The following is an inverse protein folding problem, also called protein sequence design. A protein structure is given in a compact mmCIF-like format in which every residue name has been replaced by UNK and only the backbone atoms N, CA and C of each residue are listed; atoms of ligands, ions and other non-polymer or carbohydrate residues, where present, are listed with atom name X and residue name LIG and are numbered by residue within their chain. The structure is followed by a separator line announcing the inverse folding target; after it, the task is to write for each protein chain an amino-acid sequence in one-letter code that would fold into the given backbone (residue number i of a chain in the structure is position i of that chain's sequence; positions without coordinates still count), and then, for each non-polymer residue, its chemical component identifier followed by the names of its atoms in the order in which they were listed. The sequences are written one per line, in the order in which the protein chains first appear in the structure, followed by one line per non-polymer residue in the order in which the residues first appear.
data_IF_590986717831
#
_entry.id   IF_590986717831
#
_cell.length_a   1.000
_cell.length_b   1.000
_cell.length_c   1.000
_cell.angle_alpha   90.00
_cell.angle_beta   90.00
_cell.angle_gamma   90.00
#
_symmetry.space_group_name_H-M   'P 1'
#
loop_
_entity.id
_entity.type
_entity.pdbx_description
1 polymer ?
#
# COMPACT_ATOMS: atom_id res chain seq x y z
N UNK A 1 23.55 8.99 3.92
CA UNK A 1 23.09 8.75 2.95
C UNK A 1 22.84 9.10 1.41
N UNK A 2 21.83 10.45 1.48
CA UNK A 2 21.98 11.72 0.72
C UNK A 2 22.98 12.41 1.08
N UNK A 3 23.98 12.34 0.73
CA UNK A 3 25.42 13.03 1.74
C UNK A 3 24.86 14.56 0.94
N UNK A 4 25.27 14.73 -0.16
CA UNK A 4 24.68 16.17 -0.77
C UNK A 4 23.35 16.10 -1.37
N UNK A 5 22.47 17.48 -0.31
CA UNK A 5 21.06 17.35 -0.35
C UNK A 5 20.68 17.97 -1.60
N UNK A 6 21.70 19.14 -2.31
CA UNK A 6 21.55 19.71 -3.41
C UNK A 6 21.71 18.85 -4.79
N UNK A 7 22.53 17.85 -5.07
CA UNK A 7 22.96 17.01 -5.90
C UNK A 7 21.68 16.08 -5.85
N UNK A 8 21.30 15.78 -4.80
CA UNK A 8 20.22 14.65 -4.56
C UNK A 8 18.86 15.20 -5.09
N UNK A 9 18.31 16.79 -4.47
CA UNK A 9 17.44 17.13 -5.49
C UNK A 9 17.32 16.92 -6.92
N UNK A 10 18.63 17.68 -7.43
CA UNK A 10 18.64 17.88 -9.05
C UNK A 10 18.49 16.58 -9.75
N UNK A 11 19.07 15.31 -8.94
CA UNK A 11 18.62 13.97 -9.85
C UNK A 11 17.12 13.74 -9.37
N UNK A 12 16.44 13.92 -8.01
CA UNK A 12 14.97 13.80 -8.30
C UNK A 12 14.08 14.66 -9.52
N UNK A 13 14.53 16.14 -9.50
CA UNK A 13 13.94 16.58 -10.56
C UNK A 13 14.26 16.26 -11.82
N UNK A 14 15.54 16.26 -11.78
CA UNK A 14 15.23 15.25 -13.96
C UNK A 14 15.12 13.88 -13.73
N UNK A 15 14.76 13.13 -12.72
CA UNK A 15 14.16 11.95 -12.53
C UNK A 15 12.65 11.64 -12.53
N UNK A 16 11.61 13.11 -11.86
CA UNK A 16 10.84 13.12 -12.36
C UNK A 16 10.30 14.09 -13.91
N UNK A 17 11.15 15.03 -14.36
CA UNK A 17 10.88 15.28 -16.03
C UNK A 17 10.62 13.91 -17.13
N UNK A 18 11.72 13.02 -16.36
CA UNK A 18 12.07 12.24 -17.23
C UNK A 18 10.61 10.89 -17.39
N UNK A 19 10.01 11.37 -16.31
CA UNK A 19 9.07 9.94 -16.05
C UNK A 19 8.04 11.31 -16.22
N UNK A 20 7.72 12.19 -16.49
CA UNK A 20 6.16 12.64 -16.89
C UNK A 20 5.97 12.41 -18.63
N UNK A 21 6.94 12.36 -19.62
CA UNK A 21 7.21 12.16 -20.38
C UNK A 21 5.63 11.10 -20.83
N UNK A 22 5.87 9.74 -19.47
CA UNK A 22 4.94 9.59 -19.89
C UNK A 22 3.53 9.62 -18.97
N UNK A 23 2.97 10.93 -18.91
CA UNK A 23 1.87 11.54 -18.14
C UNK A 23 0.71 11.03 -18.99
N UNK A 24 0.73 10.97 -20.64
CA UNK A 24 -0.06 10.50 -21.46
C UNK A 24 -0.98 9.48 -21.30
N UNK A 25 -0.21 8.70 -20.47
CA UNK A 25 -0.20 7.01 -20.78
C UNK A 25 -1.43 6.48 -19.77
N UNK A 26 -2.12 5.30 -19.92
CA UNK A 26 -2.60 5.07 -18.98
C UNK A 26 -4.34 5.96 -18.50
N UNK A 27 -5.12 5.20 -18.11
CA UNK A 27 -5.99 5.85 -17.37
C UNK A 27 -6.45 5.47 -16.40
N UNK A 28 -6.94 6.71 -15.90
CA UNK A 28 -7.72 6.88 -14.62
C UNK A 28 -8.78 6.00 -13.68
N UNK A 29 -9.02 5.06 -13.06
CA UNK A 29 -9.81 4.09 -12.12
C UNK A 29 -11.17 4.74 -12.36
N UNK A 30 -11.94 3.76 -13.05
CA UNK A 30 -13.38 4.52 -13.24
C UNK A 30 -14.46 3.78 -12.55
N UNK A 31 -14.07 2.42 -12.30
CA UNK A 31 -14.91 1.69 -11.50
C UNK A 31 -15.57 1.28 -10.25
N UNK A 32 -14.44 3.07 -9.38
CA UNK A 32 -15.26 3.59 -8.35
C UNK A 32 -15.27 4.98 -8.63
N UNK A 33 -16.36 5.72 -8.93
CA UNK A 33 -16.82 6.82 -9.26
C UNK A 33 -16.24 7.96 -8.82
N UNK A 34 -16.19 7.94 -7.33
CA UNK A 34 -15.17 8.86 -7.15
C UNK A 34 -13.19 8.98 -7.37
N UNK A 35 -13.13 7.82 -7.38
CA UNK A 35 -12.14 8.04 -8.29
C UNK A 35 -12.05 8.40 -10.21
N UNK A 36 -12.74 8.04 -10.51
CA UNK A 36 -13.07 8.85 -11.72
C UNK A 36 -12.35 10.15 -11.82
N UNK A 37 -13.25 10.92 -10.46
CA UNK A 37 -13.17 12.52 -10.77
C UNK A 37 -11.94 13.41 -10.27
N UNK A 38 -10.77 12.56 -10.08
CA UNK A 38 -9.69 12.95 -9.63
C UNK A 38 -9.01 13.77 -10.76
N UNK A 39 -7.78 14.78 -10.76
CA UNK A 39 -7.60 15.36 -11.96
C UNK A 39 -6.47 14.06 -12.43
N UNK A 40 -6.39 14.32 -14.27
CA UNK A 40 -5.70 12.66 -14.54
C UNK A 40 -3.66 13.56 -14.45
N UNK A 41 -3.71 14.70 -14.31
CA UNK A 41 -2.60 15.41 -14.16
C UNK A 41 -1.88 15.54 -13.13
N UNK A 42 -2.69 15.23 -11.49
CA UNK A 42 -1.82 15.40 -10.35
C UNK A 42 -0.96 14.01 -10.57
N UNK A 43 0.23 15.10 -9.37
CA UNK A 43 1.47 14.11 -8.78
C UNK A 43 2.12 14.72 -7.91
N UNK A 44 2.45 13.65 -7.32
CA UNK A 44 3.48 14.02 -5.92
C UNK A 44 4.36 13.05 -5.62
N UNK A 45 5.52 13.31 -5.43
CA UNK A 45 6.50 12.64 -4.65
C UNK A 45 7.11 12.85 -3.44
N UNK A 46 7.23 12.16 -2.39
CA UNK A 46 7.41 11.90 -1.53
C UNK A 46 8.74 11.28 -0.81
N UNK A 47 9.76 11.24 -0.27
CA UNK A 47 11.37 10.53 0.01
C UNK A 47 11.42 10.76 1.54
N UNK A 48 11.05 9.98 2.11
CA UNK A 48 11.17 10.42 3.83
C UNK A 48 12.49 9.35 4.22
N UNK A 49 13.70 10.03 4.87
CA UNK A 49 14.92 8.92 4.55
C UNK A 49 14.99 8.66 6.53
N UNK A 50 15.54 7.41 6.76
CA UNK A 50 15.75 6.98 7.87
C UNK A 50 16.15 7.78 9.01
N UNK A 51 17.09 8.58 8.49
CA UNK A 51 17.59 10.05 9.27
C UNK A 51 16.98 11.21 9.25
N UNK A 52 15.54 11.01 9.05
CA UNK A 52 14.71 12.15 9.28
C UNK A 52 14.93 13.39 7.97
N UNK A 53 15.88 13.06 7.14
CA UNK A 53 15.77 13.83 6.24
C UNK A 53 14.70 13.51 4.84
N UNK A 54 13.53 14.97 4.39
CA UNK A 54 12.49 14.47 3.29
C UNK A 54 12.83 15.35 2.25
N UNK A 55 12.17 14.92 1.55
CA UNK A 55 12.70 15.35 -0.01
C UNK A 55 10.62 15.61 -0.89
N UNK A 56 10.06 16.81 -0.79
CA UNK A 56 8.76 16.45 -1.29
C UNK A 56 8.72 17.59 -2.69
N UNK A 57 7.57 16.72 -3.53
CA UNK A 57 7.61 17.70 -4.91
C UNK A 57 6.05 17.25 -5.33
N UNK A 58 5.81 18.52 -6.36
CA UNK A 58 4.31 18.22 -6.64
C UNK A 58 3.25 18.62 -5.37
N UNK A 59 2.20 17.90 -5.85
CA UNK A 59 1.27 18.20 -5.02
C UNK A 59 1.38 17.11 -3.70
N UNK A 60 2.09 17.37 -2.94
CA UNK A 60 2.49 16.22 -1.85
C UNK A 60 1.95 16.45 -0.86
N UNK A 61 0.52 17.57 -0.36
CA UNK A 61 0.00 17.79 0.69
C UNK A 61 -1.47 17.34 0.46
N UNK A 62 -1.35 16.69 -1.06
CA UNK A 62 -2.89 16.19 -1.76
C UNK A 62 -3.48 15.28 -0.85
N UNK A 63 -4.63 15.08 -0.21
CA UNK A 63 -5.28 13.54 0.13
C UNK A 63 -5.56 13.01 -1.17
N UNK A 64 -5.30 11.56 -1.27
CA UNK A 64 -6.14 11.06 -1.69
C UNK A 64 -6.31 9.66 -0.88
N UNK A 65 -7.26 8.56 -1.35
CA UNK A 65 -7.25 7.46 -0.71
C UNK A 65 -6.50 6.49 -1.46
N UNK A 66 -5.77 5.75 0.10
CA UNK A 66 -5.04 4.80 0.06
C UNK A 66 -5.25 3.48 -0.37
N UNK A 67 -6.04 3.12 -0.67
CA UNK A 67 -7.19 1.70 -1.49
C UNK A 67 -5.97 0.54 -1.37
N UNK A 68 -5.58 -0.38 -1.82
CA UNK A 68 -4.99 -1.14 -2.14
C UNK A 68 -3.72 -1.14 -0.99
N UNK A 69 -3.24 0.03 -0.64
CA UNK A 69 -1.81 0.45 -0.21
C UNK A 69 -2.33 0.00 1.86
N UNK A 70 -3.55 0.11 2.07
CA UNK A 70 -4.32 0.01 3.25
C UNK A 70 -4.06 -1.84 3.36
N UNK A 71 -3.86 -2.95 2.70
CA UNK A 71 -3.41 -4.23 2.62
C UNK A 71 -2.17 -4.33 3.67
N UNK A 72 -1.20 -3.23 3.32
CA UNK A 72 0.09 -3.26 4.12
C UNK A 72 -0.18 -2.96 5.45
N UNK A 73 -1.15 -2.27 5.90
CA UNK A 73 -1.78 -1.90 7.40
C UNK A 73 -2.38 -3.02 7.64
N UNK A 74 -3.64 -3.73 6.95
CA UNK A 74 -4.12 -4.97 7.21
C UNK A 74 -3.21 -5.94 7.53
N UNK A 75 -2.08 -6.12 6.80
CA UNK A 75 -1.34 -7.23 7.43
C UNK A 75 -0.27 -7.26 8.63
N UNK A 76 0.11 -5.80 9.23
CA UNK A 76 0.96 -5.41 9.75
C UNK A 76 -0.17 -5.42 11.10
N UNK A 77 -1.31 -5.21 11.14
CA UNK A 77 -2.62 -5.63 12.10
C UNK A 77 -2.69 -6.72 12.46
N UNK A 78 -3.31 -7.71 11.57
CA UNK A 78 -3.24 -9.37 11.57
C UNK A 78 -1.91 -9.74 12.99
N UNK A 79 -0.83 -9.35 11.96
CA UNK A 79 0.34 -9.35 12.98
C UNK A 79 1.10 -8.86 14.01
N UNK A 80 0.18 -8.21 14.30
CA UNK A 80 -0.07 -7.77 15.70
C UNK A 80 -0.56 -8.32 16.48
N UNK A 81 -1.98 -8.41 16.32
CA UNK A 81 -2.98 -9.09 17.13
C UNK A 81 -3.00 -10.89 17.19
N UNK A 82 -2.19 -11.48 16.50
CA UNK A 82 -2.14 -12.55 16.36
C UNK A 82 -0.43 -13.49 16.01
N UNK A 83 -0.50 -14.65 16.19
CA UNK A 83 1.05 -15.21 15.87
C UNK A 83 0.79 -15.43 14.89
N UNK A 84 2.49 -15.29 14.04
CA UNK A 84 2.93 -15.36 12.55
C UNK A 84 2.25 -16.92 12.12
N UNK A 85 2.31 -17.57 12.97
CA UNK A 85 1.39 -18.85 11.89
C UNK A 85 -0.29 -18.96 12.06
N UNK A 86 -1.22 -18.17 13.46
CA UNK A 86 -2.29 -17.89 12.80
C UNK A 86 -2.54 -17.30 12.17
N UNK A 87 -1.81 -15.84 11.48
CA UNK A 87 -1.88 -15.44 10.12
C UNK A 87 -1.88 -16.65 9.15
N UNK A 88 -0.51 -17.03 8.80
CA UNK A 88 -0.48 -18.01 7.44
C UNK A 88 -0.82 -19.31 7.71
N UNK A 89 -2.08 -20.12 8.79
CA UNK A 89 -2.74 -20.74 8.46
C UNK A 89 -4.30 -20.04 7.46
N UNK A 90 -4.44 -19.16 7.64
CA UNK A 90 -5.80 -18.28 7.01
C UNK A 90 -5.23 -17.86 5.71
N UNK A 91 -4.38 -17.03 5.08
CA UNK A 91 -3.67 -17.14 4.10
C UNK A 91 -2.26 -17.16 3.52
N UNK A 92 -2.41 -17.43 2.59
CA UNK A 92 -1.10 -17.91 1.94
C UNK A 92 0.22 -16.71 1.53
N UNK A 93 0.88 -17.20 0.97
CA UNK A 93 2.49 -16.04 0.46
C UNK A 93 2.80 -16.15 -0.45
N UNK A 94 2.25 -17.40 -1.47
CA UNK A 94 2.58 -16.88 -2.86
C UNK A 94 2.09 -15.67 -4.21
N UNK A 95 2.87 -15.72 -4.72
CA UNK A 95 2.60 -14.46 -5.99
C UNK A 95 1.53 -15.20 -6.79
N UNK A 96 0.74 -14.52 -7.83
CA UNK A 96 -0.18 -15.28 -7.91
C UNK A 96 -0.18 -14.83 -9.71
N UNK A 97 -0.60 -15.00 -10.78
CA UNK A 97 -0.26 -14.50 -12.59
C UNK A 97 -2.22 -13.86 -12.27
N UNK A 98 -3.15 -13.99 -11.33
CA UNK A 98 -4.70 -13.69 -11.53
C UNK A 98 -4.75 -12.31 -11.34
N UNK A 99 -5.56 -11.62 -11.42
CA UNK A 99 -6.18 -10.17 -11.26
C UNK A 99 -6.42 -10.37 -9.76
N UNK A 100 -5.98 -9.34 -9.08
CA UNK A 100 -5.63 -9.01 -7.76
C UNK A 100 -7.78 -9.27 -7.15
N UNK A 101 -8.65 -8.98 -7.97
CA UNK A 101 -10.14 -9.39 -7.48
C UNK A 101 -10.74 -10.13 -7.61
N UNK A 102 -9.78 -11.95 -8.34
CA UNK A 102 -10.13 -13.33 -8.77
C UNK A 102 -10.67 -13.87 -8.05
N UNK A 103 -11.47 -14.90 -7.86
CA UNK A 103 -11.89 -15.91 -6.84
C UNK A 103 -10.66 -17.08 -7.10
N UNK A 104 -10.00 -17.40 -8.39
CA UNK A 104 -9.47 -18.47 -8.93
C UNK A 104 -8.03 -18.66 -7.71
N UNK A 105 -7.65 -17.52 -7.25
CA UNK A 105 -6.29 -18.04 -6.45
C UNK A 105 -6.76 -18.06 -4.99
N UNK A 106 -7.78 -18.22 -4.38
CA UNK A 106 -8.83 -18.91 -3.47
C UNK A 106 -8.97 -20.42 -3.55
N UNK A 107 -7.85 -21.51 -3.09
CA UNK A 107 -8.11 -22.98 -3.17
C UNK A 107 -8.87 -23.32 -1.94
N UNK A 108 -7.79 -23.65 -0.81
CA UNK A 108 -8.17 -23.85 0.77
C UNK A 108 -7.96 -22.36 1.63
N UNK A 109 -7.42 -21.33 1.15
CA UNK A 109 -6.54 -20.36 1.80
C UNK A 109 -6.62 -19.02 0.75
N UNK A 110 -6.74 -17.87 0.52
CA UNK A 110 -6.16 -17.14 -0.17
C UNK A 110 -4.45 -17.00 -0.90
N UNK A 111 -4.17 -17.12 -2.08
CA UNK A 111 -2.55 -17.08 -2.56
C UNK A 111 -2.00 -16.09 -1.28
N UNK A 112 -2.07 -14.76 -1.18
CA UNK A 112 -1.39 -13.96 -0.55
C UNK A 112 -2.26 -13.09 0.23
N UNK A 113 -2.13 -11.93 1.12
CA UNK A 113 -2.64 -10.73 1.62
C UNK A 113 -2.56 -9.86 1.16
N UNK A 114 -2.19 -9.64 -0.47
CA UNK A 114 -2.09 -8.61 -0.97
C UNK A 114 -3.13 -8.38 -2.20
N UNK A 115 -3.61 -9.53 -2.71
CA UNK A 115 -4.90 -10.11 -3.68
C UNK A 115 -6.14 -9.47 -2.51
N UNK A 116 -7.22 -9.13 -2.69
CA UNK A 116 -8.72 -9.00 -2.31
C UNK A 116 -9.15 -9.46 -1.28
N UNK A 117 -8.94 -11.21 -1.75
CA UNK A 117 -9.18 -12.43 -0.81
C UNK A 117 -8.24 -12.69 0.65
N UNK A 118 -6.93 -12.33 -0.12
CA UNK A 118 -6.06 -12.12 1.60
C UNK A 118 -6.15 -10.71 2.20
N UNK A 119 -6.99 -9.63 2.06
CA UNK A 119 -6.74 -8.74 2.58
C UNK A 119 -8.14 -9.16 3.56
N UNK A 120 -8.68 -9.05 2.70
CA UNK A 120 -10.66 -9.25 3.33
C UNK A 120 -9.99 -10.26 4.54
N UNK A 121 -9.48 -11.64 4.04
CA UNK A 121 -8.76 -12.66 5.30
C UNK A 121 -8.45 -11.85 5.86
N UNK A 122 -6.90 -10.85 6.30
CA UNK A 122 -6.48 -10.15 7.41
C UNK A 122 -7.03 -8.86 7.94
N UNK A 123 -7.94 -8.60 7.42
CA UNK A 123 -8.75 -7.96 7.77
C UNK A 123 -9.87 -8.70 9.03
N UNK A 124 -10.33 -9.62 8.91
CA UNK A 124 -10.99 -10.28 9.61
C UNK A 124 -9.94 -11.17 10.80
N UNK A 125 -8.71 -10.90 10.65
CA UNK A 125 -8.23 -11.38 12.12
C UNK A 125 -7.42 -10.06 12.92
N UNK A 126 -8.31 -8.96 12.75
CA UNK A 126 -8.20 -7.80 13.48
C UNK A 126 -9.23 -7.91 14.80
N UNK A 127 -8.48 -7.83 15.84
CA UNK A 127 -9.20 -7.63 16.83
C UNK A 127 -10.02 -6.38 17.54
N UNK A 128 -11.06 -6.52 17.82
CA UNK A 128 -12.43 -5.49 18.19
C UNK A 128 -13.73 -5.97 18.28
N UNK A 129 -14.50 -5.58 19.15
CA UNK A 129 -15.79 -5.89 19.68
C UNK A 129 -16.41 -5.89 17.92
N UNK A 130 -16.51 -4.86 17.38
CA UNK A 130 -17.05 -4.66 16.12
C UNK A 130 -16.23 -4.07 14.83
N UNK A 131 -16.81 -3.85 14.16
CA UNK A 131 -15.93 -3.30 12.82
C UNK A 131 -15.74 -1.70 13.05
N UNK A 132 -16.61 -0.75 14.12
CA UNK A 132 -16.33 0.46 14.37
C UNK A 132 -14.82 0.33 15.32
N UNK A 133 -14.76 -0.21 16.03
CA UNK A 133 -13.61 -0.52 17.27
C UNK A 133 -12.51 -0.81 16.02
N UNK A 134 -12.58 -2.02 15.30
CA UNK A 134 -11.79 -2.16 14.67
C UNK A 134 -11.02 -1.07 13.77
N UNK A 135 -11.69 -0.67 12.89
CA UNK A 135 -11.85 0.57 12.20
C UNK A 135 -10.43 1.97 12.74
N UNK A 136 -11.52 1.97 14.06
CA UNK A 136 -10.76 3.12 14.95
C UNK A 136 -9.14 2.76 15.51
N UNK A 137 -9.22 1.31 15.71
CA UNK A 137 -8.29 0.53 15.75
C UNK A 137 -6.81 0.92 14.62
N UNK A 138 -7.50 0.55 13.31
CA UNK A 138 -6.57 0.80 12.24
C UNK A 138 -6.50 2.07 12.43
N UNK A 139 -7.22 3.40 12.27
CA UNK A 139 -6.82 4.99 12.07
C UNK A 139 -6.09 5.15 12.88
N UNK A 140 -5.83 4.98 14.11
CA UNK A 140 -4.72 4.97 15.46
C UNK A 140 -3.46 4.45 14.80
N UNK A 141 -3.33 2.79 14.91
CA UNK A 141 -2.26 2.61 14.43
C UNK A 141 -1.81 3.37 12.94
N UNK A 142 -2.24 4.05 12.07
CA UNK A 142 -2.30 4.68 10.98
C UNK A 142 -1.21 5.88 11.31
N UNK A 143 -2.13 7.14 12.09
CA UNK A 143 -1.33 7.63 12.69
C UNK A 143 -0.31 8.19 13.52
N UNK A 144 -0.18 6.93 14.33
CA UNK A 144 1.18 6.60 14.78
C UNK A 144 2.55 5.98 13.85
N UNK A 145 2.21 5.19 12.76
CA UNK A 145 2.94 4.79 11.92
C UNK A 145 3.50 6.03 10.48
N UNK A 146 2.65 7.07 10.47
CA UNK A 146 2.68 8.23 9.59
C UNK A 146 3.64 9.06 10.10
N UNK A 147 2.98 9.41 11.94
CA UNK A 147 3.12 10.19 12.67
C UNK A 147 2.94 11.70 12.72
N UNK A 148 1.67 11.01 11.55
CA UNK A 148 0.40 12.60 11.44
C UNK A 148 -0.66 12.48 11.67
N UNK A 149 -1.96 13.30 12.29
CA UNK A 149 -3.06 13.84 12.31
C UNK A 149 -3.79 13.71 11.11
N UNK A 150 -3.15 14.16 9.62
CA UNK A 150 -3.72 14.32 8.94
C UNK A 150 -4.49 13.34 8.38
N UNK A 151 -4.75 11.83 8.62
CA UNK A 151 -5.17 11.21 8.06
C UNK A 151 -6.98 10.94 8.38
N UNK A 152 -7.52 11.03 7.76
CA UNK A 152 -9.42 11.56 6.92
C UNK A 152 -9.78 9.74 6.91
N UNK A 153 -10.80 9.79 6.93
CA UNK A 153 -11.76 8.93 6.24
C UNK A 153 -12.70 9.83 5.14
N UNK A 154 -12.52 8.78 3.90
CA UNK A 154 -12.91 9.48 2.75
C UNK A 154 -14.69 8.88 3.16
N UNK A 155 -15.49 9.35 3.27
CA UNK A 155 -16.97 8.62 3.34
C UNK A 155 -17.49 8.49 2.43
N UNK A 156 -17.26 9.43 0.88
CA UNK A 156 -17.87 9.18 -0.16
C UNK A 156 -17.33 7.97 -1.21
N UNK A 157 -15.87 7.85 -0.87
CA UNK A 157 -15.15 6.66 -1.68
C UNK A 157 -15.81 5.57 -0.73
N UNK A 158 -15.80 5.80 0.41
CA UNK A 158 -16.42 4.34 0.90
C UNK A 158 -17.69 4.01 0.51
N UNK A 159 -18.48 5.03 0.13
CA UNK A 159 -20.19 4.64 0.01
C UNK A 159 -20.08 4.32 -1.16
N UNK A 160 -19.45 5.00 -2.22
CA UNK A 160 -19.25 4.29 -3.88
C UNK A 160 -18.61 3.07 -3.54
N UNK A 161 -17.84 2.51 -2.99
CA UNK A 161 -16.89 1.22 -2.84
C UNK A 161 -18.43 0.23 -2.64
N UNK A 162 -19.03 0.94 -1.35
CA UNK A 162 -20.06 0.05 -0.93
C UNK A 162 -21.01 -0.75 -2.26
N UNK A 163 -21.35 0.32 -2.63
CA UNK A 163 -22.39 0.03 -3.51
C UNK A 163 -22.00 -0.43 -5.08
N UNK A 164 -20.61 -0.85 -5.42
CA UNK A 164 -20.13 -0.91 -6.58
C UNK A 164 -18.96 -2.52 -5.82
N UNK A 165 -18.97 -3.14 -5.22
CA UNK A 165 -18.53 -4.26 -4.63
C UNK A 165 -18.90 -5.60 -4.40
N UNK A 166 -19.99 -6.15 -5.58
CA UNK A 166 -20.54 -7.61 -5.33
C UNK A 166 -19.40 -8.28 -6.34
N UNK A 167 -18.40 -8.19 -6.50
CA UNK A 167 -16.86 -8.97 -6.28
C UNK A 167 -16.24 -9.50 -5.14
N UNK A 168 -15.92 -8.52 -4.26
CA UNK A 168 -15.37 -8.65 -2.88
C UNK A 168 -16.71 -9.04 -2.02
N UNK A 169 -18.30 -8.71 -2.34
CA UNK A 169 -18.84 -9.48 -1.13
C UNK A 169 -19.16 -11.00 -1.61
N UNK A 170 -18.93 -11.18 -3.00
CA UNK A 170 -18.80 -12.97 -3.40
C UNK A 170 -17.66 -13.29 -2.75
N UNK A 171 -16.21 -12.84 -2.48
CA UNK A 171 -15.06 -13.43 -2.01
C UNK A 171 -15.60 -13.32 -0.78
N UNK A 172 -15.83 -12.65 -0.31
CA UNK A 172 -15.72 -12.59 1.60
C UNK A 172 -16.96 -13.56 2.01
N UNK A 173 -17.69 -13.97 1.29
CA UNK A 173 -18.85 -15.28 1.67
C UNK A 173 -18.17 -16.19 0.93
N UNK A 174 -17.53 -16.47 -0.05
CA UNK A 174 -16.77 -17.65 -0.39
C UNK A 174 -15.86 -17.67 0.96
N UNK A 175 -15.26 -17.26 1.18
CA UNK A 175 -13.75 -16.94 2.13
C UNK A 175 -14.57 -17.68 3.46
N UNK A 176 -15.93 -16.97 4.20
CA UNK A 176 -16.95 -17.64 4.85
C UNK A 176 -17.48 -18.72 4.71
N UNK A 177 -17.27 -19.47 3.44
CA UNK A 177 -18.13 -20.95 3.39
C UNK A 177 -16.66 -22.07 3.03
N UNK A 178 -15.86 -21.07 3.06
CA UNK A 178 -14.34 -21.94 3.19
C UNK A 178 -13.95 -22.15 4.95
N UNK A 179 -14.66 -21.80 5.80
CA UNK A 179 -14.32 -21.95 7.42
C UNK A 179 -12.63 -20.68 7.24
N UNK A 180 -12.81 -19.47 6.54
CA UNK A 180 -11.30 -18.67 7.10
C UNK A 180 -11.85 -18.32 8.04
N UNK A 181 -12.67 -17.53 8.11
CA UNK A 181 -13.31 -16.87 9.52
C UNK A 181 -14.87 -17.27 9.65
N UNK A 182 -15.09 -17.31 11.35
CA UNK A 182 -16.23 -17.42 11.58
C UNK A 182 -16.75 -15.88 11.44
N UNK A 183 -16.37 -15.06 11.27
CA UNK A 183 -17.32 -13.36 11.63
C UNK A 183 -18.31 -13.21 10.34
N UNK A 184 -19.32 -12.21 10.56
CA UNK A 184 -20.27 -12.01 9.97
C UNK A 184 -19.29 -11.64 8.18
N UNK A 185 -19.75 -12.31 7.45
CA UNK A 185 -18.82 -11.64 5.80
C UNK A 185 -19.01 -10.30 5.58
N UNK A 186 -20.28 -9.26 6.02
CA UNK A 186 -20.88 -8.28 5.62
C UNK A 186 -20.02 -7.14 6.30
N UNK A 187 -19.84 -7.76 8.01
CA UNK A 187 -18.74 -6.82 8.83
C UNK A 187 -17.05 -6.87 8.30
N UNK A 188 -16.91 -8.19 7.90
CA UNK A 188 -15.70 -7.75 7.68
C UNK A 188 -15.45 -7.00 6.19
N UNK A 189 -16.73 -7.06 5.23
CA UNK A 189 -16.12 -6.53 4.20
C UNK A 189 -16.24 -5.27 4.27
N UNK A 190 -17.07 -4.90 5.61
CA UNK A 190 -17.22 -3.18 5.50
C UNK A 190 -15.81 -2.63 5.94
N UNK A 191 -15.20 -3.22 7.09
CA UNK A 191 -13.74 -3.21 7.75
C UNK A 191 -12.96 -2.85 6.29
N UNK A 192 -12.50 -4.14 5.52
CA UNK A 192 -11.81 -3.82 4.34
C UNK A 192 -12.23 -3.04 3.45
N UNK A 193 -13.53 -2.46 3.00
CA UNK A 193 -13.61 -1.21 2.77
C UNK A 193 -13.54 0.06 3.16
N UNK A 194 -13.92 0.11 4.40
CA UNK A 194 -13.48 1.21 5.57
C UNK A 194 -11.63 1.62 5.09
N UNK A 195 -11.09 0.33 5.42
CA UNK A 195 -9.58 0.87 5.16
C UNK A 195 -9.10 1.37 3.89
N UNK A 196 -9.64 0.70 2.49
CA UNK A 196 -9.46 1.21 1.52
C UNK A 196 -9.82 2.61 1.21
N UNK A 197 -10.88 2.96 2.02
CA UNK A 197 -11.18 4.28 1.76
C UNK A 197 -10.37 5.47 2.51
N UNK A 198 -9.34 4.94 3.37
CA UNK A 198 -8.23 6.07 3.96
C UNK A 198 -7.97 6.71 3.30
N UNK A 199 -7.99 8.37 3.52
CA UNK A 199 -6.98 9.36 2.75
C UNK A 199 -5.91 9.79 3.69
N UNK A 200 -4.95 9.83 2.83
CA UNK A 200 -3.61 10.35 3.06
C UNK A 200 -2.84 10.96 1.92
N UNK A 201 -2.13 12.22 2.37
CA UNK A 201 -0.61 12.57 1.35
C UNK A 201 -0.07 11.81 1.15
N UNK A 202 1.19 12.35 0.42
CA UNK A 202 2.27 11.55 -0.33
C UNK A 202 3.53 11.34 1.01
N UNK A 203 3.39 12.66 1.65
CA UNK A 203 5.03 12.51 2.81
C UNK A 203 4.10 11.71 4.34
N UNK A 204 3.14 11.50 4.26
CA UNK A 204 2.12 10.30 5.30
C UNK A 204 2.52 9.03 4.77
N UNK A 205 2.23 8.85 3.99
CA UNK A 205 2.97 7.87 3.23
C UNK A 205 4.12 7.39 3.29
N UNK A 206 4.85 7.97 2.73
CA UNK A 206 6.46 7.89 2.86
C UNK A 206 7.49 7.32 3.94
N UNK A 207 6.47 7.99 5.17
CA UNK A 207 6.57 8.08 6.58
C UNK A 207 6.66 6.57 7.06
N UNK A 208 5.29 6.14 6.73
CA UNK A 208 5.38 4.19 7.28
C UNK A 208 5.76 3.65 6.33
N UNK A 209 6.74 4.38 4.98
CA UNK A 209 7.66 3.65 4.57
C UNK A 209 8.73 3.74 5.01
N UNK A 210 9.32 4.38 5.62
CA UNK A 210 10.86 5.11 6.23
C UNK A 210 10.53 4.34 7.48
N UNK A 211 9.55 4.27 8.15
CA UNK A 211 9.65 3.33 9.58
C UNK A 211 9.99 1.87 9.13
N UNK A 212 9.17 1.34 8.38
CA UNK A 212 9.41 -0.02 7.69
C UNK A 212 10.24 -0.06 7.60
N UNK A 213 11.15 0.74 7.01
CA UNK A 213 12.77 0.65 6.39
C UNK A 213 13.23 1.09 7.69
N UNK A 214 13.25 1.84 8.66
CA UNK A 214 13.80 1.55 9.82
C UNK A 214 13.60 0.62 10.88
N UNK A 215 13.46 -0.88 10.14
CA UNK A 215 12.99 -1.77 11.07
C UNK A 215 11.73 -1.89 11.88
N UNK A 216 10.92 -1.04 11.69
CA UNK A 216 9.48 -0.85 12.34
C UNK A 216 9.58 -0.20 13.62
N UNK A 217 10.94 0.93 13.55
CA UNK A 217 11.67 1.86 14.85
C UNK A 217 10.85 3.39 14.33
N UNK A 218 10.28 3.83 15.05
CA UNK A 218 10.18 5.35 15.15
C UNK A 218 11.34 6.11 14.73
N UNK A 219 11.33 6.88 13.73
CA UNK A 219 12.38 7.50 12.94
C UNK A 219 13.01 8.62 14.16
N UNK A 220 12.30 9.52 15.17
CA UNK A 220 12.59 10.08 16.20
C UNK A 220 13.08 9.39 17.58
N UNK A 221 12.45 8.68 18.04
CA UNK A 221 12.21 8.01 19.07
C UNK A 221 12.97 6.69 19.29
N UNK A 222 13.16 6.08 18.07
CA UNK A 222 14.43 4.61 18.13
C UNK A 222 13.36 3.37 19.06
N UNK A 223 11.65 4.28 19.23
CA UNK A 223 10.49 3.11 20.22
C UNK A 223 10.15 2.01 18.63
N UNK A 224 10.47 1.12 19.33
CA UNK A 224 9.81 -0.06 18.22
C UNK A 224 7.98 -0.03 18.30
N UNK A 225 7.59 0.42 16.59
CA UNK A 225 6.15 -0.08 17.01
C UNK A 225 5.48 -0.97 15.94
N UNK A 226 6.56 -1.93 14.66
CA UNK A 226 6.06 -3.33 14.71
C UNK A 226 7.23 -3.78 15.07
N UNK A 227 6.63 -4.83 15.52
CA UNK A 227 8.06 -5.76 15.72
C UNK A 227 9.00 -5.92 14.42
N UNK A 228 10.30 -6.19 14.41
CA UNK A 228 11.18 -6.61 13.20
C UNK A 228 11.07 -7.93 12.26
N UNK A 229 10.30 -8.65 12.98
CA UNK A 229 9.72 -9.94 12.48
C UNK A 229 8.30 -9.70 11.35
N UNK A 230 7.68 -8.64 12.17
CA UNK A 230 6.48 -8.70 11.13
C UNK A 230 6.93 -7.51 10.37
N UNK A 231 7.98 -6.84 10.04
CA UNK A 231 8.60 -5.55 9.11
C UNK A 231 8.81 -6.53 8.17
N UNK A 232 10.06 -7.91 8.73
CA UNK A 232 10.89 -8.52 7.24
C UNK A 232 9.62 -9.56 6.47
N UNK A 233 8.14 -9.95 7.29
CA UNK A 233 7.18 -10.77 6.43
C UNK A 233 6.30 -9.64 5.50
N UNK A 234 6.41 -8.36 6.06
CA UNK A 234 5.70 -7.05 5.21
C UNK A 234 6.29 -7.13 3.89
N UNK A 235 7.70 -6.93 4.02
CA UNK A 235 8.55 -6.15 3.25
C UNK A 235 8.98 -7.61 2.05
N UNK A 236 8.63 -9.15 2.73
CA UNK A 236 9.01 -10.02 1.66
C UNK A 236 7.61 -9.91 1.00
N UNK A 237 6.79 -9.76 1.29
CA UNK A 237 5.22 -10.17 0.63
C UNK A 237 5.26 -8.31 -0.20
N UNK A 238 5.46 -7.04 -0.03
CA UNK A 238 5.67 -6.15 -0.64
C UNK A 238 6.69 -6.44 -2.05
N UNK A 239 7.56 -7.09 -1.77
CA UNK A 239 8.45 -7.35 -2.93
C UNK A 239 7.79 -8.42 -3.98
N UNK A 240 7.14 -9.93 -3.38
CA UNK A 240 6.92 -10.82 -4.00
C UNK A 240 5.13 -10.16 -5.03
N UNK A 241 3.94 -9.72 -4.20
CA UNK A 241 2.91 -9.32 -4.31
C UNK A 241 2.34 -8.18 -4.22
N UNK A 242 2.99 -6.96 -4.17
CA UNK A 242 2.86 -5.62 -4.28
C UNK A 242 2.67 -4.94 -5.13
N UNK A 243 2.98 -5.48 -6.44
CA UNK A 243 2.38 -4.86 -7.83
C UNK A 243 1.50 -5.48 -8.55
N UNK A 244 0.69 -6.00 -8.07
CA UNK A 244 -0.54 -7.16 -8.61
C UNK A 244 0.46 -8.10 -9.33
N UNK A 245 -0.22 -8.54 -10.52
CA UNK A 245 0.65 -9.74 -11.08
C UNK A 245 1.83 -9.62 -11.50
N UNK A 246 1.89 -7.96 -12.38
CA UNK A 246 3.67 -7.62 -12.30
C UNK A 246 4.11 -7.44 -11.01
N UNK A 247 4.13 -7.77 -10.24
CA UNK A 247 5.00 -7.78 -8.74
C UNK A 247 6.65 -8.24 -9.29
N UNK A 248 7.00 -9.61 -10.37
CA UNK A 248 8.18 -10.06 -10.24
C UNK A 248 8.78 -9.63 -11.43
N UNK A 249 8.07 -9.05 -12.56
CA UNK A 249 9.04 -7.95 -13.17
C UNK A 249 9.26 -6.60 -12.73
N UNK A 250 8.14 -6.02 -11.71
CA UNK A 250 8.93 -4.99 -11.18
C UNK A 250 9.86 -4.86 -10.33
N UNK A 251 9.89 -6.23 -9.46
CA UNK A 251 11.14 -6.39 -8.40
C UNK A 251 12.67 -6.63 -9.72
N UNK A 252 12.17 -7.11 -10.54
CA UNK A 252 13.55 -7.42 -11.62
C UNK A 252 13.76 -5.70 -11.94
N UNK A 253 12.90 -4.74 -12.32
CA UNK A 253 13.60 -3.45 -12.70
C UNK A 253 13.69 -2.82 -12.15
N UNK A 254 13.08 -2.51 -10.72
CA UNK A 254 13.07 -1.70 -9.83
C UNK A 254 14.06 -1.86 -8.86
N UNK A 255 13.52 -3.17 -8.19
CA UNK A 255 14.41 -3.88 -6.61
C UNK A 255 14.19 -3.34 -5.47
N UNK A 256 13.08 -2.57 -5.44
CA UNK A 256 11.90 -1.77 -4.34
C UNK A 256 10.92 -2.40 -4.00
N UNK A 257 11.11 -3.35 -2.63
CA UNK A 257 9.87 -3.84 -2.22
C UNK A 257 8.64 -2.37 -2.27
N UNK A 258 7.54 -2.66 -2.81
CA UNK A 258 6.84 -1.69 -3.27
C UNK A 258 5.10 -2.71 -2.89
N UNK A 259 3.98 -1.84 -2.69
CA UNK A 259 3.19 -1.39 -2.68
C UNK A 259 1.75 -0.77 -3.56
N UNK A 260 1.47 -1.08 -4.82
CA UNK A 260 0.04 -0.59 -5.67
C UNK A 260 -0.76 0.01 -4.58
N UNK A 261 -1.63 0.67 -5.12
CA UNK A 261 -2.90 1.55 -5.30
C UNK A 261 -3.83 2.10 -6.42
N UNK A 262 -4.90 1.77 -6.79
CA UNK A 262 -5.67 1.38 -8.06
C UNK A 262 -6.08 3.35 -7.82
N UNK A 263 -6.18 4.12 -6.51
CA UNK A 263 -5.70 5.23 -6.60
C UNK A 263 -4.63 6.13 -7.56
N UNK A 264 -3.73 5.48 -7.80
CA UNK A 264 -2.32 5.78 -8.54
C UNK A 264 -1.24 6.33 -7.34
N UNK A 265 -1.43 5.63 -5.80
CA UNK A 265 0.18 5.50 -5.27
C UNK A 265 0.57 4.31 -5.47
N UNK A 266 2.06 4.63 -5.48
CA UNK A 266 2.74 3.01 -5.18
C UNK A 266 3.51 3.88 -3.79
N UNK A 267 3.37 2.91 -2.54
CA UNK A 267 4.29 3.17 -1.59
C UNK A 267 5.83 1.87 -1.88
N UNK A 268 7.08 2.91 -1.96
CA UNK A 268 8.06 2.30 -1.82
C UNK A 268 8.68 1.92 -0.52
N UNK A 269 9.98 0.96 -0.55
CA UNK A 269 10.68 1.00 0.73
C UNK A 269 12.00 0.05 0.43
N UNK A 270 12.60 1.19 1.00
CA UNK A 270 14.04 0.82 0.68
C UNK A 270 14.95 0.53 2.06
N UNK A 271 15.01 -0.94 2.38
CA UNK A 271 15.46 -1.36 3.98
C UNK A 271 16.76 -0.32 3.88
N UNK A 272 17.08 0.12 5.32
CA UNK A 272 17.96 1.07 6.04
C UNK A 272 17.74 1.80 5.29
N UNK A 273 17.06 2.76 4.49
CA UNK A 273 17.19 4.04 3.55
C UNK A 273 16.38 4.59 3.81
N UNK A 274 15.17 4.52 3.41
CA UNK A 274 13.99 5.76 3.33
C UNK A 274 12.75 4.36 2.78
N UNK A 275 11.26 5.23 3.35
CA UNK A 275 10.08 5.41 2.53
C UNK A 275 9.87 5.96 1.20
N UNK A 276 9.53 5.67 -0.01
CA UNK A 276 9.20 6.35 -1.09
C UNK A 276 7.73 6.14 -1.56
N UNK A 277 6.61 7.70 -1.23
CA UNK A 277 5.07 6.99 -2.14
C UNK A 277 5.53 8.55 -3.45
N UNK A 278 4.67 7.59 -4.11
CA UNK A 278 4.92 8.44 -5.39
C UNK A 278 3.25 7.69 -6.00
N UNK A 279 2.48 9.47 -6.36
CA UNK A 279 0.96 9.36 -6.53
C UNK A 279 1.03 10.31 -7.84
N UNK A 280 0.31 9.44 -8.99
CA UNK A 280 0.27 9.90 -10.10
C UNK A 280 -1.16 9.02 -10.89
N UNK A 281 -2.63 9.53 -10.88
CA UNK A 281 -3.65 8.64 -11.16
C UNK A 281 -3.88 7.99 -12.16
N UNK A 282 -3.31 7.98 -13.27
CA UNK A 282 -3.10 7.08 -14.35
C UNK A 282 -2.76 6.21 -14.09
N UNK A 283 -3.05 4.98 -14.35
CA UNK A 283 -3.25 3.53 -14.10
C UNK A 283 -2.70 2.80 -15.76
N UNK A 284 -1.73 1.52 -15.76
CA UNK A 284 -1.57 0.71 -16.57
C UNK A 284 -3.28 -0.31 -16.85
N UNK A 285 -2.78 -1.47 -17.37
CA UNK A 285 -3.79 -2.46 -17.81
C UNK A 285 -3.66 -3.07 -16.46
N UNK A 286 -2.75 -3.33 -15.69
CA UNK A 286 -2.67 -4.21 -14.51
C UNK A 286 -3.17 -3.20 -13.06
N UNK A 287 -3.53 -2.13 -13.01
CA UNK A 287 -3.76 -1.09 -12.37
C UNK A 287 -2.70 -0.36 -11.42
N UNK A 288 -1.34 -0.29 -11.77
CA UNK A 288 -0.41 0.34 -11.49
C UNK A 288 0.10 1.67 -12.51
N UNK A 289 0.45 2.68 -11.39
CA UNK A 289 0.66 3.96 -11.77
C UNK A 289 1.76 4.05 -12.61
N UNK A 290 1.31 4.47 -13.68
CA UNK A 290 2.50 4.56 -14.97
C UNK A 290 3.31 5.34 -14.96
N UNK A 291 3.23 6.78 -14.42
CA UNK A 291 4.32 7.87 -14.07
C UNK A 291 4.94 7.16 -13.28
N UNK A 292 4.27 6.81 -11.45
CA UNK A 292 4.69 6.78 -10.65
C UNK A 292 5.78 5.38 -10.85
N UNK A 293 5.56 4.05 -11.58
CA UNK A 293 6.30 2.84 -11.99
C UNK A 293 7.40 3.24 -12.66
N UNK A 294 7.59 3.80 -13.83
CA UNK A 294 8.35 4.65 -14.40
C UNK A 294 9.35 5.18 -13.62
N UNK A 295 8.94 6.45 -12.66
CA UNK A 295 10.00 6.90 -11.77
C UNK A 295 10.80 6.75 -10.74
N UNK A 296 9.76 5.70 -10.48
CA UNK A 296 10.65 4.38 -8.92
C UNK A 296 11.65 3.87 -9.88
N UNK A 297 11.51 3.32 -11.02
CA UNK A 297 12.42 2.41 -12.16
C UNK A 297 13.82 3.66 -11.92
N UNK A 298 13.44 4.68 -12.44
CA UNK A 298 14.59 5.82 -12.57
C UNK A 298 15.68 6.36 -11.44
N UNK A 299 14.81 6.25 -10.44
CA UNK A 299 15.48 6.58 -8.55
C UNK A 299 15.88 5.55 -8.09
N UNK A 300 15.80 4.55 -8.55
CA UNK A 300 16.20 3.12 -8.09
C UNK A 300 17.61 3.02 -8.55
N UNK A 301 17.79 3.35 -9.71
CA UNK A 301 19.17 3.35 -10.84
C UNK A 301 19.95 4.84 -10.14
N UNK A 302 19.38 6.07 -10.66
CA UNK A 302 20.52 7.41 -10.18
C UNK A 302 20.29 7.64 -8.35
N UNK A 303 19.69 6.67 -7.69
CA UNK A 303 19.88 6.76 -6.12
C UNK A 303 20.44 5.58 -5.69
N UNK A 304 20.85 4.72 -6.50
CA UNK A 304 21.05 3.22 -6.07
C UNK A 304 20.05 2.72 -4.58
N UNK A 305 19.13 2.78 -5.23
CA UNK A 305 18.19 2.01 -4.41
C UNK A 305 17.93 0.94 -4.66
N UNK A 306 18.00 0.20 -5.30
CA UNK A 306 17.97 -1.07 -5.55
C UNK A 306 18.50 -2.45 -4.43
N UNK A 307 17.28 -2.69 -3.83
CA UNK A 307 18.13 -3.94 -2.66
C UNK A 307 18.86 -4.72 -2.94
N UNK A 308 18.99 -5.41 -4.07
CA UNK A 308 19.62 -6.37 -4.36
C UNK A 308 21.59 -6.06 -4.89
N UNK A 309 21.66 -4.54 -4.65
CA UNK A 309 22.95 -4.07 -5.59
C UNK A 309 23.45 -3.73 -3.74
#
# INVERSE_FOLDING_TARGET
MFTDKEKTIKIIEKSIEKSLIYSNEGEVASYIPELANVNPRDFALSIVCVNGQEYNFGDYNKIFSIQSISKVISLIMALNDNSIDEVFEKVGTEPTKYKFNSLIPIDNIAANPFINAGAITTSSLIKGKNSDEKFNRVLAKIKKLSNSNNVVFMEEIYKSEMNTTDVNRSIAYYLKSKNIFSLNADEVLDLYIRNCSIGMNSTDLAHIGALLANNGKDLESDIEIISKDSVKIVLAQMASCGMYEKSGRFLLEVGIPSKSGVSGAILGVVPGKCGICVYSPKLDESGNSVVGKNLLRILSKELNLNIFL
#
